data_IF_839574647433
#
_entry.id   IF_839574647433
#
_cell.length_a   1.000
_cell.length_b   1.000
_cell.length_c   1.000
_cell.angle_alpha   90.00
_cell.angle_beta   90.00
_cell.angle_gamma   90.00
#
_symmetry.space_group_name_H-M   'P 1'
#
loop_
_entity.id
_entity.type
_entity.pdbx_description
1 polymer ?
#
# COMPACT_ATOMS: atom_id res chain seq x y z
N UNK A 1 17.07 2.15 -2.58
CA UNK A 1 16.66 3.38 -3.83
C UNK A 1 18.16 4.17 -3.39
N UNK A 2 18.41 4.97 -4.92
CA UNK A 2 19.31 6.06 -4.96
C UNK A 2 18.63 7.17 -5.46
N UNK A 3 18.95 8.51 -5.20
CA UNK A 3 18.33 9.11 -5.57
C UNK A 3 19.04 10.38 -6.97
N UNK A 4 19.62 9.18 -7.79
CA UNK A 4 20.34 9.22 -8.56
C UNK A 4 19.39 8.71 -10.19
N UNK A 5 18.84 7.12 -9.52
CA UNK A 5 18.13 6.81 -10.37
C UNK A 5 17.18 7.45 -11.53
N UNK A 6 17.01 6.80 -12.95
CA UNK A 6 15.84 7.31 -13.01
C UNK A 6 14.54 6.60 -12.90
N UNK A 7 13.51 7.55 -13.58
CA UNK A 7 12.18 6.53 -13.36
C UNK A 7 11.77 4.83 -13.56
N UNK A 8 12.71 4.86 -14.46
CA UNK A 8 12.36 3.62 -15.01
C UNK A 8 13.23 2.17 -14.25
N UNK A 9 14.39 2.77 -13.40
CA UNK A 9 14.71 2.02 -13.20
C UNK A 9 14.64 1.56 -11.83
N UNK A 10 14.27 2.79 -10.95
CA UNK A 10 13.64 3.05 -9.89
C UNK A 10 11.73 1.42 -9.70
N UNK A 11 11.18 1.76 -11.01
CA UNK A 11 10.06 0.91 -11.65
C UNK A 11 10.70 -0.85 -11.62
N UNK A 12 12.02 -0.98 -11.60
CA UNK A 12 12.44 -2.58 -11.54
C UNK A 12 12.33 -2.24 -10.38
N UNK A 13 13.51 -1.87 -9.54
CA UNK A 13 13.93 -2.00 -8.27
C UNK A 13 12.09 -2.48 -7.29
N UNK A 14 11.64 -1.26 -7.73
CA UNK A 14 9.95 -1.63 -6.98
C UNK A 14 9.46 -3.15 -7.63
N UNK A 15 9.67 -3.18 -8.67
CA UNK A 15 8.82 -4.57 -9.39
C UNK A 15 9.48 -5.56 -8.50
N UNK A 16 10.89 -5.83 -8.61
CA UNK A 16 11.79 -6.96 -7.83
C UNK A 16 11.46 -6.69 -6.40
N UNK A 17 11.52 -6.00 -5.49
CA UNK A 17 11.35 -6.38 -4.30
C UNK A 17 9.71 -6.61 -4.14
N UNK A 18 8.74 -6.16 -4.62
CA UNK A 18 7.39 -6.07 -4.20
C UNK A 18 7.08 -8.02 -5.22
N UNK A 19 7.78 -8.78 -6.35
CA UNK A 19 7.38 -9.84 -6.62
C UNK A 19 8.46 -10.66 -5.37
N UNK A 20 9.50 -10.52 -5.11
CA UNK A 20 10.11 -11.20 -3.78
C UNK A 20 9.48 -10.81 -2.94
N UNK A 21 8.76 -10.12 -2.39
CA UNK A 21 7.67 -9.50 -0.93
C UNK A 21 6.71 -10.33 -1.56
N UNK A 22 6.09 -11.10 -2.88
CA UNK A 22 4.92 -11.84 -2.48
C UNK A 22 5.26 -13.01 -2.30
N UNK A 23 6.59 -13.53 -2.43
CA UNK A 23 7.08 -15.02 -2.59
C UNK A 23 6.77 -15.56 -1.14
N UNK A 24 6.89 -14.30 -0.04
CA UNK A 24 6.76 -14.53 1.30
C UNK A 24 5.33 -13.65 1.73
N UNK A 25 4.61 -13.73 1.66
CA UNK A 25 3.34 -13.52 1.69
C UNK A 25 2.65 -13.78 2.81
N UNK A 26 2.85 -15.27 3.03
CA UNK A 26 2.10 -16.11 3.64
C UNK A 26 2.59 -16.16 5.26
N UNK A 27 3.97 -14.97 5.32
CA UNK A 27 4.72 -14.60 6.90
C UNK A 27 3.56 -14.20 7.76
N UNK A 28 3.65 -13.69 8.94
CA UNK A 28 2.52 -13.56 9.71
C UNK A 28 2.91 -11.70 9.83
N UNK A 29 2.12 -10.79 9.45
CA UNK A 29 2.66 -9.42 9.95
C UNK A 29 3.29 -9.13 11.47
N UNK A 30 2.12 -9.72 12.33
CA UNK A 30 2.55 -9.40 13.86
C UNK A 30 3.85 -10.02 14.25
N UNK A 31 4.24 -11.19 13.85
CA UNK A 31 5.61 -12.01 13.67
C UNK A 31 7.07 -10.89 13.31
N UNK A 32 6.41 -10.46 11.96
CA UNK A 32 7.29 -9.35 11.33
C UNK A 32 7.60 -8.92 12.32
N UNK A 33 6.78 -8.00 13.09
CA UNK A 33 6.68 -6.48 13.46
C UNK A 33 7.68 -6.74 14.84
N UNK A 34 7.19 -8.19 15.78
CA UNK A 34 7.72 -8.55 16.50
C UNK A 34 9.37 -8.57 16.22
N UNK A 35 9.63 -8.94 15.42
CA UNK A 35 10.92 -9.48 14.97
C UNK A 35 11.90 -7.74 14.54
N UNK A 36 11.14 -7.00 14.13
CA UNK A 36 11.94 -5.94 13.73
C UNK A 36 12.18 -4.74 14.57
N UNK A 37 10.81 -4.70 15.31
CA UNK A 37 10.51 -3.59 16.73
C UNK A 37 10.70 -4.42 18.09
N UNK A 38 11.72 -4.52 18.53
CA UNK A 38 11.56 -4.53 19.98
C UNK A 38 10.65 -4.30 20.83
N UNK A 39 10.37 -3.03 20.84
CA UNK A 39 9.22 -2.46 21.49
C UNK A 39 8.08 -1.42 20.96
N UNK A 40 7.11 -2.59 21.25
CA UNK A 40 6.23 -1.74 20.06
C UNK A 40 5.42 -0.72 21.03
N UNK A 41 5.74 0.41 19.70
CA UNK A 41 5.02 2.12 20.74
C UNK A 41 3.53 2.07 20.10
N UNK A 42 2.77 1.74 21.01
CA UNK A 42 1.12 1.57 20.41
C UNK A 42 0.66 3.29 19.72
N UNK A 43 1.28 3.99 20.03
CA UNK A 43 1.23 5.41 19.20
C UNK A 43 1.50 5.43 17.94
N UNK A 44 2.59 4.43 17.41
CA UNK A 44 2.64 4.42 16.01
C UNK A 44 2.53 3.41 15.45
N UNK A 45 2.50 3.61 13.53
CA UNK A 45 2.88 2.23 12.97
C UNK A 45 3.67 1.69 13.05
N UNK A 46 3.77 0.01 13.30
CA UNK A 46 5.07 -0.56 13.66
C UNK A 46 6.29 -0.56 12.34
N UNK A 47 6.18 -0.50 11.08
CA UNK A 47 7.01 -0.72 9.99
C UNK A 47 6.48 0.16 8.79
N UNK A 48 5.10 0.69 8.74
CA UNK A 48 5.27 1.52 7.69
C UNK A 48 4.45 2.60 8.21
N UNK A 49 4.48 3.97 7.45
CA UNK A 49 3.52 5.02 7.20
C UNK A 49 2.21 5.30 6.40
N UNK A 50 2.82 4.75 4.95
CA UNK A 50 1.72 4.84 4.10
C UNK A 50 1.58 3.55 3.26
N UNK A 51 0.18 3.34 3.62
CA UNK A 51 -0.22 2.03 2.53
C UNK A 51 -0.77 2.54 1.10
N UNK A 52 -0.78 1.73 0.69
CA UNK A 52 -0.95 1.86 -1.11
C UNK A 52 -1.93 0.22 -0.91
N UNK A 53 -2.79 0.37 -1.80
CA UNK A 53 -3.69 -0.85 -2.17
C UNK A 53 -3.58 -0.49 -3.64
N UNK A 54 -3.96 -1.54 -4.49
CA UNK A 54 -4.50 -1.71 -5.53
C UNK A 54 -6.19 -2.83 -5.94
N UNK A 55 -6.66 -2.78 -6.50
CA UNK A 55 -7.90 -3.26 -6.86
C UNK A 55 -8.07 -3.60 -8.13
N UNK A 56 -8.47 -4.99 -8.51
CA UNK A 56 -8.82 -5.52 -9.71
C UNK A 56 -10.57 -5.44 -10.08
N UNK A 57 -10.89 -4.88 -8.78
CA UNK A 57 -12.89 -5.32 -9.16
C UNK A 57 -13.28 -4.82 -7.69
N UNK A 58 -14.37 -4.25 -8.13
CA UNK A 58 -15.04 -3.80 -6.82
C UNK A 58 -15.39 -4.56 -5.65
N UNK A 59 -15.07 -5.92 -5.74
CA UNK A 59 -15.68 -7.24 -4.78
C UNK A 59 -15.06 -6.69 -3.61
N UNK A 60 -13.43 -6.38 -3.75
CA UNK A 60 -12.32 -6.66 -3.12
C UNK A 60 -11.95 -5.40 -2.10
N UNK A 61 -12.96 -3.84 -2.20
CA UNK A 61 -12.74 -3.29 -1.22
C UNK A 61 -13.28 -3.44 0.24
N UNK A 62 -12.47 -3.31 1.04
CA UNK A 62 -13.03 -3.24 2.47
C UNK A 62 -14.26 -2.28 2.92
N UNK A 63 -15.60 -2.90 3.16
CA UNK A 63 -16.48 -1.99 3.33
C UNK A 63 -16.35 -0.93 4.27
N UNK A 64 -15.39 -0.91 5.64
CA UNK A 64 -14.70 -0.10 6.67
C UNK A 64 -13.94 1.12 5.77
N UNK A 65 -13.21 0.76 5.12
CA UNK A 65 -12.61 2.13 4.16
C UNK A 65 -13.66 3.29 3.41
N UNK A 66 -13.70 4.40 4.31
CA UNK A 66 -14.66 5.25 3.96
C UNK A 66 -13.99 6.41 2.44
N UNK A 67 -14.80 6.61 1.41
CA UNK A 67 -13.80 7.31 0.43
C UNK A 67 -14.47 8.62 0.49
N UNK A 68 -13.77 9.33 0.42
CA UNK A 68 -13.70 10.98 0.73
C UNK A 68 -14.34 11.15 -1.14
N UNK A 69 -12.86 11.61 -1.51
CA UNK A 69 -13.12 11.95 -3.37
C UNK A 69 -12.97 10.14 -3.81
N UNK A 70 -13.60 10.35 -5.32
CA UNK A 70 -12.59 9.96 -6.32
C UNK A 70 -11.99 10.23 -7.87
N UNK A 71 -11.16 10.40 -8.09
CA UNK A 71 -10.40 10.87 -9.21
C UNK A 71 -9.86 9.84 -10.36
N UNK A 72 -10.26 10.02 -11.60
CA UNK A 72 -10.47 9.16 -12.41
C UNK A 72 -8.69 9.99 -12.86
N UNK A 73 -7.66 8.54 -13.24
CA UNK A 73 -6.14 8.54 -13.41
C UNK A 73 -6.65 8.07 -15.01
N UNK A 74 -6.54 8.65 -16.16
CA UNK A 74 -6.82 7.99 -17.46
C UNK A 74 -8.30 7.02 -17.60
N UNK A 75 -8.04 6.24 -18.57
CA UNK A 75 -9.22 5.50 -19.29
C UNK A 75 -9.39 4.15 -18.10
N UNK A 76 -8.74 3.60 -17.48
CA UNK A 76 -9.09 2.49 -16.64
C UNK A 76 -7.98 2.41 -15.50
N UNK A 77 -8.68 3.79 -14.70
CA UNK A 77 -7.88 3.10 -13.14
C UNK A 77 -8.82 4.80 -12.50
N UNK A 78 -8.85 4.52 -11.32
CA UNK A 78 -10.17 5.61 -10.30
C UNK A 78 -8.74 5.91 -9.49
N UNK A 79 -8.30 6.99 -8.98
CA UNK A 79 -7.96 7.03 -7.29
C UNK A 79 -9.04 7.49 -6.15
N UNK A 80 -8.97 6.66 -4.87
CA UNK A 80 -9.65 7.15 -4.07
C UNK A 80 -8.65 7.54 -2.85
N UNK A 81 -9.47 8.77 -2.53
CA UNK A 81 -8.75 9.21 -1.14
C UNK A 81 -9.93 8.90 -0.11
N UNK A 82 -9.23 8.34 1.34
CA UNK A 82 -10.23 8.08 2.38
C UNK A 82 -10.27 8.92 3.73
N UNK A 83 -11.42 9.14 4.09
CA UNK A 83 -11.53 9.88 4.87
C UNK A 83 -11.12 9.63 6.25
N UNK A 84 -10.40 8.58 6.41
CA UNK A 84 -10.62 8.21 7.69
C UNK A 84 -9.71 6.89 7.23
N UNK A 85 -7.71 7.20 8.12
CA UNK A 85 -6.80 5.98 8.04
C UNK A 85 -6.06 5.94 9.03
N UNK A 86 -6.22 4.46 9.21
CA UNK A 86 -5.59 4.11 10.38
C UNK A 86 -4.24 4.20 10.41
N UNK A 87 -3.81 4.57 9.12
CA UNK A 87 -2.65 4.65 8.86
C UNK A 87 -2.29 6.36 8.54
N UNK A 88 -1.05 6.99 8.46
CA UNK A 88 -0.81 8.64 8.51
C UNK A 88 -1.13 8.79 7.20
N UNK A 89 -0.72 8.30 6.22
CA UNK A 89 -1.55 8.00 4.83
C UNK A 89 -2.10 6.60 4.32
N UNK A 90 -3.51 6.56 3.32
CA UNK A 90 -3.47 5.47 2.59
C UNK A 90 -4.29 5.80 1.51
N UNK A 91 -3.98 5.28 0.08
CA UNK A 91 -3.63 5.88 -1.28
C UNK A 91 -4.75 4.26 -1.21
N UNK A 92 -5.18 4.27 -2.28
CA UNK A 92 -6.31 2.99 -2.87
C UNK A 92 -6.82 3.40 -4.31
N UNK A 93 -6.13 2.29 -5.55
CA UNK A 93 -6.63 2.79 -6.40
C UNK A 93 -7.39 1.51 -7.22
N UNK A 94 -8.14 1.28 -7.98
CA UNK A 94 -9.12 0.95 -8.35
C UNK A 94 -8.91 0.67 -9.83
N UNK A 95 -9.66 -0.56 -10.60
CA UNK A 95 -9.88 -0.82 -11.80
C UNK A 95 -10.86 -0.03 -12.37
N UNK A 96 -11.11 1.12 -13.35
CA UNK A 96 -12.81 0.76 -14.13
C UNK A 96 -12.84 -0.41 -13.80
N UNK A 97 -14.75 -0.76 -14.36
CA UNK A 97 -14.83 -1.61 -14.62
C UNK A 97 -15.40 -1.65 -15.85
#
# INVERSE_FOLDING_TARGET
MKGSNSFKQILEEVKTTTLDAFEHQSYPFDLLVNEIESETNAEKNPIFDVLISYHDSDESVDPSIKIADTVSLGEDIEFRNTIASKFDLSYTFQRKP
#
